data_IF_035008348023
#
_entry.id   IF_035008348023
#
_cell.length_a   1.000
_cell.length_b   1.000
_cell.length_c   1.000
_cell.angle_alpha   90.00
_cell.angle_beta   90.00
_cell.angle_gamma   90.00
#
_symmetry.space_group_name_H-M   'P 1'
#
loop_
_entity.id
_entity.type
_entity.pdbx_description
1 polymer ?
#
# COMPACT_ATOMS: atom_id res chain seq x y z
N UNK A 1 -19.15 17.31 -2.60
CA UNK A 1 -17.69 18.16 -2.28
C UNK A 1 -17.30 17.58 -4.18
N UNK A 2 -18.10 16.51 -5.01
CA UNK A 2 -17.07 16.54 -6.16
C UNK A 2 -17.85 17.34 -7.48
N UNK A 3 -18.95 17.88 -7.04
CA UNK A 3 -19.42 18.81 -8.26
C UNK A 3 -19.34 20.54 -8.36
N UNK A 4 -18.19 20.50 -8.00
CA UNK A 4 -17.47 21.93 -8.77
C UNK A 4 -16.42 21.46 -9.38
N UNK A 5 -16.24 20.55 -8.82
CA UNK A 5 -14.97 20.00 -9.58
C UNK A 5 -15.34 19.18 -10.55
N UNK A 6 -16.32 18.26 -11.05
CA UNK A 6 -16.99 18.38 -11.57
C UNK A 6 -17.75 19.07 -12.95
N UNK A 7 -17.87 20.07 -12.57
CA UNK A 7 -18.55 21.20 -13.75
C UNK A 7 -17.48 21.82 -14.35
N UNK A 8 -16.61 22.21 -13.34
CA UNK A 8 -15.11 22.69 -13.91
C UNK A 8 -14.76 21.59 -14.79
N UNK A 9 -14.64 20.55 -14.79
CA UNK A 9 -13.93 19.62 -16.18
C UNK A 9 -14.46 19.59 -17.42
N UNK A 10 -15.65 19.42 -17.25
CA UNK A 10 -16.78 19.73 -18.47
C UNK A 10 -15.98 21.06 -19.26
N UNK A 11 -15.98 22.18 -18.74
CA UNK A 11 -15.78 23.55 -18.85
C UNK A 11 -14.26 23.36 -19.59
N UNK A 12 -13.39 22.42 -19.09
CA UNK A 12 -11.65 22.51 -19.58
C UNK A 12 -11.49 21.37 -20.35
N UNK A 13 -12.48 20.55 -20.81
CA UNK A 13 -12.56 19.47 -21.81
C UNK A 13 -12.13 20.06 -23.14
N UNK A 14 -11.10 19.05 -23.11
CA UNK A 14 -10.35 19.19 -25.12
C UNK A 14 -9.03 20.32 -24.84
N UNK A 15 -8.72 20.69 -23.37
CA UNK A 15 -7.89 21.39 -23.52
C UNK A 15 -6.91 21.10 -22.07
N UNK A 16 -6.94 19.96 -21.31
CA UNK A 16 -6.46 19.59 -20.50
C UNK A 16 -4.65 19.63 -20.56
N UNK A 17 -4.31 19.28 -21.93
CA UNK A 17 -2.71 18.95 -22.52
C UNK A 17 -2.14 20.27 -22.27
N UNK A 18 -2.62 21.61 -23.15
CA UNK A 18 -2.26 22.47 -22.56
C UNK A 18 -2.63 23.06 -21.81
N UNK A 19 -3.32 22.99 -20.79
CA UNK A 19 -3.44 23.42 -19.64
C UNK A 19 -2.48 23.04 -18.42
N UNK A 20 -1.95 22.19 -18.58
CA UNK A 20 -1.20 21.38 -18.10
C UNK A 20 0.45 21.22 -17.80
N UNK A 21 0.59 21.90 -19.29
CA UNK A 21 2.16 22.56 -19.46
C UNK A 21 2.15 24.12 -19.02
N UNK A 22 1.19 24.87 -18.78
CA UNK A 22 1.60 26.15 -18.27
C UNK A 22 1.61 26.42 -16.67
N UNK A 23 2.22 27.10 -16.09
CA UNK A 23 2.38 27.41 -15.10
C UNK A 23 1.46 27.45 -14.04
N UNK A 24 0.68 28.00 -14.02
CA UNK A 24 -0.35 28.45 -13.00
C UNK A 24 -1.60 27.64 -13.54
N UNK A 25 -1.86 27.01 -15.02
CA UNK A 25 -3.33 26.42 -14.92
C UNK A 25 -3.03 24.73 -14.47
N UNK A 26 -1.70 24.04 -14.62
CA UNK A 26 -0.91 22.91 -14.28
C UNK A 26 -1.22 22.69 -12.36
N UNK A 27 -1.14 23.80 -11.43
CA UNK A 27 -1.94 23.13 -10.39
C UNK A 27 -3.69 23.27 -9.90
N UNK A 28 -4.01 23.79 -11.19
CA UNK A 28 -5.54 23.76 -11.11
C UNK A 28 -5.79 21.80 -11.70
N UNK A 29 -5.33 21.42 -13.15
CA UNK A 29 -5.16 20.32 -13.39
C UNK A 29 -5.55 19.54 -11.97
N UNK A 30 -4.19 19.37 -11.68
CA UNK A 30 -4.22 18.61 -10.00
C UNK A 30 -4.81 18.86 -8.80
N UNK A 31 -5.54 20.11 -8.56
CA UNK A 31 -6.72 20.01 -7.95
C UNK A 31 -7.65 19.62 -8.27
N UNK A 32 -8.23 19.69 -9.24
CA UNK A 32 -9.28 18.59 -10.52
C UNK A 32 -8.75 17.31 -10.23
N UNK A 33 -7.72 16.35 -10.50
CA UNK A 33 -7.38 14.97 -10.31
C UNK A 33 -7.39 14.53 -8.78
N UNK A 34 -7.48 15.84 -8.21
CA UNK A 34 -7.68 14.98 -6.90
C UNK A 34 -9.28 15.29 -6.17
N UNK A 35 -9.89 16.04 -6.80
CA UNK A 35 -11.41 16.28 -6.00
C UNK A 35 -12.92 16.21 -7.02
N UNK A 36 -11.93 15.62 -8.67
CA UNK A 36 -13.28 15.25 -9.17
C UNK A 36 -13.71 13.47 -9.35
N UNK A 37 -14.81 13.62 -9.79
CA UNK A 37 -15.31 11.93 -9.57
C UNK A 37 -14.34 11.28 -10.35
N UNK A 38 -14.36 9.78 -10.01
CA UNK A 38 -13.47 9.20 -10.70
C UNK A 38 -13.88 9.05 -12.00
N UNK A 39 -15.16 9.14 -12.53
CA UNK A 39 -15.72 8.94 -14.19
C UNK A 39 -14.98 10.34 -14.56
N UNK A 40 -14.61 11.80 -14.29
CA UNK A 40 -14.27 12.67 -14.44
C UNK A 40 -13.10 13.12 -14.61
N UNK A 41 -12.37 11.85 -13.84
CA UNK A 41 -10.40 12.05 -14.04
C UNK A 41 -10.26 10.95 -15.03
N UNK A 42 -11.06 9.74 -15.01
CA UNK A 42 -10.70 9.14 -16.72
C UNK A 42 -11.20 9.78 -17.76
N UNK A 43 -12.01 10.34 -17.75
CA UNK A 43 -12.05 11.78 -19.12
C UNK A 43 -11.04 12.59 -19.09
N UNK A 44 -10.36 12.81 -18.17
CA UNK A 44 -9.20 14.12 -18.09
C UNK A 44 -7.93 12.73 -18.85
N UNK A 45 -7.43 11.59 -18.14
CA UNK A 45 -6.48 10.75 -18.09
C UNK A 45 -6.74 10.40 -20.08
N UNK A 46 -8.18 9.70 -20.54
CA UNK A 46 -7.97 9.77 -21.95
C UNK A 46 -7.45 10.38 -22.54
N UNK A 47 -8.28 12.00 -22.64
CA UNK A 47 -7.60 12.96 -23.71
C UNK A 47 -6.06 13.08 -23.17
N UNK A 48 -5.33 13.23 -22.09
CA UNK A 48 -3.98 12.97 -22.16
C UNK A 48 -3.14 11.90 -23.09
N UNK A 49 -3.95 10.88 -22.42
CA UNK A 49 -3.17 9.74 -23.60
C UNK A 49 -3.65 9.46 -24.63
N UNK A 50 -4.31 10.13 -25.59
CA UNK A 50 -4.92 10.19 -26.88
C UNK A 50 -3.89 11.30 -27.33
N UNK A 51 -3.54 12.39 -26.69
CA UNK A 51 -2.53 13.07 -27.56
C UNK A 51 -1.45 12.70 -28.15
N UNK A 52 -1.42 13.21 -29.32
CA UNK A 52 -0.55 12.39 -30.32
C UNK A 52 1.33 12.86 -29.66
N UNK A 53 0.97 13.84 -28.90
CA UNK A 53 2.46 14.58 -28.42
C UNK A 53 2.18 13.96 -26.84
N UNK A 54 1.81 13.44 -26.46
CA UNK A 54 1.56 13.37 -24.73
C UNK A 54 3.33 13.00 -24.27
N UNK A 55 4.11 12.67 -25.06
CA UNK A 55 6.03 12.95 -24.62
C UNK A 55 5.69 14.11 -24.21
N UNK A 56 5.58 15.65 -24.71
CA UNK A 56 6.03 17.01 -24.68
C UNK A 56 5.77 16.94 -23.23
N UNK A 57 3.73 16.08 -22.68
CA UNK A 57 3.43 17.12 -21.41
C UNK A 57 3.97 16.05 -20.39
N UNK A 58 5.05 15.04 -20.58
CA UNK A 58 5.61 14.08 -19.39
C UNK A 58 6.84 14.64 -19.33
N UNK A 59 7.41 15.42 -20.37
CA UNK A 59 8.78 15.83 -20.25
C UNK A 59 8.45 17.28 -19.81
N UNK A 60 7.69 18.26 -19.88
CA UNK A 60 7.06 19.73 -19.39
C UNK A 60 7.69 19.73 -17.95
N UNK A 61 8.46 21.02 -18.40
CA UNK A 61 8.65 21.71 -16.61
C UNK A 61 7.64 21.52 -15.47
N UNK A 62 6.61 22.08 -15.69
CA UNK A 62 5.01 21.88 -15.49
C UNK A 62 3.84 20.60 -15.32
N UNK A 63 4.25 19.88 -16.41
CA UNK A 63 3.31 18.80 -16.93
C UNK A 63 3.49 17.59 -16.12
N UNK A 64 5.16 17.81 -16.40
CA UNK A 64 5.52 16.37 -15.48
C UNK A 64 4.85 16.34 -13.97
N UNK A 65 4.76 17.18 -13.36
CA UNK A 65 3.62 17.21 -11.75
C UNK A 65 2.14 16.57 -11.99
N UNK A 66 1.46 17.13 -13.00
CA UNK A 66 0.44 16.72 -13.35
C UNK A 66 0.44 14.91 -13.81
N UNK A 67 1.18 14.62 -14.28
CA UNK A 67 1.54 13.30 -14.58
C UNK A 67 1.65 11.83 -13.61
N UNK A 68 2.49 12.87 -12.51
CA UNK A 68 2.85 12.31 -11.21
C UNK A 68 1.77 12.50 -10.39
N UNK A 69 0.34 13.26 -10.52
CA UNK A 69 -0.29 13.65 -10.07
C UNK A 69 -1.76 12.51 -10.16
N UNK A 70 -1.77 12.27 -11.26
CA UNK A 70 -2.44 11.52 -12.11
C UNK A 70 -2.34 10.03 -11.89
N UNK A 71 -1.05 9.11 -11.67
CA UNK A 71 -0.56 8.31 -11.03
C UNK A 71 -0.62 8.22 -9.50
N UNK A 72 -0.65 8.89 -8.65
CA UNK A 72 -0.97 9.09 -7.47
C UNK A 72 -2.56 8.60 -7.25
N UNK A 73 -2.98 9.21 -7.81
CA UNK A 73 -4.63 9.65 -7.54
C UNK A 73 -5.59 8.22 -8.49
N UNK A 74 -4.88 7.73 -9.28
CA UNK A 74 -5.42 6.37 -10.24
C UNK A 74 -4.76 4.94 -9.35
N UNK A 75 -3.72 5.16 -8.81
CA UNK A 75 -2.69 4.19 -8.38
C UNK A 75 -3.67 2.94 -7.11
N UNK A 76 -4.88 3.57 -6.57
CA UNK A 76 -5.60 3.26 -5.48
C UNK A 76 -6.79 1.96 -6.47
N UNK A 77 -7.47 3.23 -8.06
CA UNK A 77 -8.28 3.00 -8.33
C UNK A 77 -8.47 1.73 -9.52
N UNK A 78 -9.40 1.26 -9.98
CA UNK A 78 -9.89 0.16 -10.62
C UNK A 78 -8.34 -0.25 -11.98
N UNK A 79 -7.43 -0.62 -11.88
CA UNK A 79 -7.13 -1.23 -13.01
C UNK A 79 -6.77 -0.28 -14.45
N UNK A 80 -7.94 -0.21 -15.08
CA UNK A 80 -7.76 0.49 -16.38
C UNK A 80 -7.73 1.59 -16.43
N UNK A 81 -7.68 2.50 -15.52
CA UNK A 81 -7.29 4.26 -15.76
C UNK A 81 -5.85 4.64 -15.06
N UNK A 82 -4.81 3.64 -14.34
CA UNK A 82 -3.99 3.83 -14.38
C UNK A 82 -2.76 3.15 -15.28
N UNK A 83 -3.34 2.08 -15.84
CA UNK A 83 -2.59 1.31 -16.85
C UNK A 83 -2.60 1.95 -18.21
N UNK A 84 -3.54 2.70 -18.42
CA UNK A 84 -3.50 3.68 -19.62
C UNK A 84 -2.52 4.44 -19.39
N UNK A 85 -1.67 5.06 -18.48
CA UNK A 85 -0.90 6.01 -17.98
C UNK A 85 0.67 5.11 -17.79
N UNK A 86 0.51 4.32 -17.08
CA UNK A 86 1.55 3.12 -17.50
C UNK A 86 2.07 2.82 -18.85
N UNK A 87 1.14 2.36 -19.82
CA UNK A 87 1.20 1.89 -21.20
C UNK A 87 2.46 2.84 -21.98
N UNK A 88 1.80 4.11 -21.57
CA UNK A 88 2.76 5.21 -22.43
C UNK A 88 4.26 5.58 -21.93
N UNK A 89 4.29 4.92 -20.33
CA UNK A 89 5.87 4.96 -19.46
C UNK A 89 6.24 3.96 -20.11
N UNK A 90 5.49 2.92 -20.11
CA UNK A 90 6.48 1.25 -20.46
C UNK A 90 7.22 1.23 -22.24
N UNK A 91 6.17 2.12 -22.80
CA UNK A 91 6.43 1.99 -24.07
C UNK A 91 7.66 3.24 -24.48
N UNK A 92 8.30 3.91 -23.60
CA UNK A 92 8.65 5.23 -23.31
C UNK A 92 9.95 5.46 -22.10
N UNK A 93 9.76 4.50 -21.62
CA UNK A 93 10.63 4.19 -20.47
C UNK A 93 12.06 4.65 -20.46
N UNK A 94 12.82 4.53 -21.69
CA UNK A 94 13.73 5.08 -21.42
C UNK A 94 14.44 6.47 -22.16
N UNK A 95 13.37 7.11 -23.25
CA UNK A 95 13.55 8.72 -23.46
C UNK A 95 13.52 9.18 -22.09
N UNK A 96 12.04 8.87 -21.56
CA UNK A 96 11.63 9.27 -19.86
C UNK A 96 12.65 9.41 -19.30
N UNK A 97 13.34 8.53 -18.72
CA UNK A 97 14.28 8.10 -17.94
C UNK A 97 15.53 8.91 -17.85
N UNK A 98 15.97 9.16 -19.75
CA UNK A 98 16.89 10.31 -19.66
C UNK A 98 16.85 11.69 -19.72
N UNK A 99 15.47 12.06 -19.60
CA UNK A 99 15.26 13.57 -19.44
C UNK A 99 15.00 14.05 -18.44
N UNK A 100 15.57 15.50 -18.22
CA UNK A 100 15.51 16.35 -17.08
C UNK A 100 14.18 16.56 -16.06
N UNK A 101 12.67 16.12 -16.68
CA UNK A 101 11.82 15.92 -15.99
C UNK A 101 11.02 14.82 -16.14
N UNK A 102 10.89 14.15 -17.39
CA UNK A 102 10.61 12.80 -17.35
C UNK A 102 10.98 11.58 -16.63
N UNK A 103 11.91 12.00 -16.21
CA UNK A 103 13.08 10.63 -15.06
C UNK A 103 11.96 11.29 -14.00
N UNK A 104 11.52 12.05 -13.33
CA UNK A 104 10.68 12.29 -12.26
C UNK A 104 9.42 11.61 -12.64
N UNK A 105 8.84 11.14 -13.83
CA UNK A 105 7.72 10.50 -13.59
C UNK A 105 7.72 9.19 -13.61
N UNK A 106 9.09 8.80 -14.12
CA UNK A 106 9.20 7.54 -14.11
C UNK A 106 9.91 6.91 -12.84
N UNK A 107 10.43 7.77 -11.63
CA UNK A 107 10.41 7.13 -10.10
C UNK A 107 9.59 7.29 -9.67
N UNK A 108 8.60 7.71 -10.23
CA UNK A 108 7.17 8.00 -9.43
C UNK A 108 6.42 6.75 -9.65
N UNK A 109 6.08 7.06 -10.95
CA UNK A 109 5.44 5.40 -11.87
C UNK A 109 6.39 4.57 -11.11
N UNK A 110 7.02 3.48 -11.03
CA UNK A 110 8.32 2.86 -10.43
C UNK A 110 7.77 2.52 -8.69
N UNK A 111 7.96 3.76 -7.86
CA UNK A 111 7.91 3.49 -6.78
C UNK A 111 5.95 3.19 -6.59
N UNK A 112 5.14 3.91 -6.64
CA UNK A 112 3.68 3.53 -7.29
C UNK A 112 2.42 2.57 -7.78
N UNK A 113 3.88 1.53 -8.57
CA UNK A 113 3.35 0.03 -9.43
C UNK A 113 3.98 -0.60 -8.09
N UNK A 114 5.04 -0.51 -7.36
CA UNK A 114 5.28 -1.34 -6.77
C UNK A 114 4.52 -1.13 -5.16
N UNK A 115 4.43 -0.35 -5.04
CA UNK A 115 3.42 -0.63 -3.58
C UNK A 115 1.73 -0.96 -4.12
N UNK A 116 1.50 -0.42 -5.51
CA UNK A 116 0.13 -1.30 -6.02
C UNK A 116 0.25 -3.06 -5.99
N UNK A 117 1.71 -3.33 -6.43
CA UNK A 117 1.73 -4.82 -6.56
C UNK A 117 2.25 -5.62 -5.40
N UNK A 118 2.68 -4.85 -4.45
CA UNK A 118 2.82 -5.19 -3.10
C UNK A 118 1.66 -5.38 -2.26
N UNK A 119 0.61 -4.55 -2.13
CA UNK A 119 -0.44 -4.12 -1.41
C UNK A 119 -1.22 -5.62 -1.99
N UNK A 120 -1.60 -5.46 -3.42
CA UNK A 120 -2.58 -6.37 -4.01
C UNK A 120 -1.92 -7.93 -3.88
N UNK A 121 -0.46 -8.00 -3.77
CA UNK A 121 0.01 -9.73 -3.35
C UNK A 121 -0.29 -9.82 -2.06
N UNK A 122 -0.11 -8.60 -1.25
CA UNK A 122 -0.42 -8.94 0.55
C UNK A 122 -2.16 -9.33 0.69
N UNK A 123 -2.64 -8.79 -0.18
CA UNK A 123 -4.31 -8.98 -0.07
C UNK A 123 -4.91 -10.18 -0.52
N UNK A 124 -4.28 -10.60 -1.70
CA UNK A 124 -4.32 -11.85 -1.92
C UNK A 124 -3.57 -13.12 -1.64
N UNK A 125 -2.78 -13.15 -0.85
CA UNK A 125 -1.72 -14.41 -0.85
C UNK A 125 -0.87 -14.44 -2.09
N UNK A 126 -0.98 -13.74 -2.88
CA UNK A 126 -0.58 -14.31 -4.47
C UNK A 126 0.77 -13.91 -4.57
N UNK A 127 1.80 -15.61 -4.30
CA UNK A 127 3.44 -15.69 -4.30
C UNK A 127 3.34 -17.02 -5.23
N UNK A 128 4.53 -16.90 -6.47
CA UNK A 128 5.02 -18.16 -7.02
C UNK A 128 5.24 -18.99 -5.46
N UNK A 129 4.89 -19.75 -5.11
CA UNK A 129 4.86 -20.44 -3.84
C UNK A 129 7.04 -20.90 -4.17
N UNK A 130 7.37 -20.96 -4.98
CA UNK A 130 8.97 -21.62 -5.11
C UNK A 130 9.77 -20.43 -4.77
N UNK A 131 9.49 -19.18 -5.63
CA UNK A 131 10.48 -18.34 -5.31
C UNK A 131 10.07 -17.87 -3.59
N UNK A 132 9.06 -17.47 -2.95
CA UNK A 132 9.47 -16.89 -1.39
C UNK A 132 9.64 -18.21 -0.83
N UNK A 133 9.45 -19.45 -1.30
CA UNK A 133 10.07 -20.50 -0.33
C UNK A 133 11.39 -20.56 -0.46
N UNK A 134 12.16 -20.65 -1.63
CA UNK A 134 13.63 -20.49 -1.88
C UNK A 134 14.15 -19.19 -1.15
N UNK A 135 13.62 -18.15 -1.52
CA UNK A 135 13.95 -16.46 -0.52
C UNK A 135 14.18 -16.78 0.63
N UNK A 136 12.62 -17.04 0.82
CA UNK A 136 12.43 -17.19 3.12
C UNK A 136 13.24 -17.91 3.00
N UNK A 137 13.28 -19.29 2.54
CA UNK A 137 14.50 -20.75 3.24
C UNK A 137 15.82 -20.47 3.45
N UNK A 138 16.21 -19.52 2.73
CA UNK A 138 17.67 -18.74 2.54
C UNK A 138 18.19 -18.23 3.85
N UNK A 139 16.65 -17.40 4.10
CA UNK A 139 16.89 -16.20 5.43
C UNK A 139 16.59 -16.79 6.24
N UNK A 140 15.49 -17.70 6.96
CA UNK A 140 15.15 -18.29 7.77
C UNK A 140 15.53 -18.16 9.07
N UNK A 141 16.75 -18.48 8.91
CA UNK A 141 17.58 -19.14 10.50
C UNK A 141 18.22 -17.73 10.41
N UNK A 142 18.66 -16.93 9.76
CA UNK A 142 19.04 -15.79 10.10
C UNK A 142 17.95 -14.88 10.70
N UNK A 143 17.02 -14.93 9.97
CA UNK A 143 15.55 -13.97 10.81
C UNK A 143 15.26 -14.97 12.55
N UNK A 144 15.49 -16.11 12.55
CA UNK A 144 15.29 -16.57 13.69
C UNK A 144 16.23 -16.21 14.80
N UNK A 145 17.61 -16.44 14.46
CA UNK A 145 18.71 -15.81 15.23
C UNK A 145 18.30 -14.78 15.63
N UNK A 146 18.13 -13.54 14.61
CA UNK A 146 17.95 -11.93 14.62
C UNK A 146 16.66 -11.65 15.66
N UNK A 147 16.08 -12.35 15.38
CA UNK A 147 14.57 -12.30 15.89
C UNK A 147 14.77 -12.52 17.59
N UNK A 148 15.66 -13.56 18.24
CA UNK A 148 15.71 -13.67 19.51
C UNK A 148 16.73 -12.58 20.39
N UNK A 149 17.33 -11.79 19.18
CA UNK A 149 18.37 -10.53 19.94
C UNK A 149 17.59 -9.54 20.63
N UNK A 150 17.62 -8.85 21.37
CA UNK A 150 17.34 -7.87 22.39
C UNK A 150 17.40 -6.50 21.51
N UNK A 151 17.96 -6.14 20.56
CA UNK A 151 18.09 -5.28 19.09
C UNK A 151 17.59 -5.41 18.12
N UNK A 152 17.30 -7.25 17.72
CA UNK A 152 16.74 -7.89 16.65
C UNK A 152 15.41 -6.90 16.15
N UNK A 153 14.56 -6.24 17.02
CA UNK A 153 13.27 -5.88 16.19
C UNK A 153 13.52 -4.72 15.02
N UNK A 154 14.69 -4.12 15.05
CA UNK A 154 14.72 -2.62 13.77
C UNK A 154 15.17 -4.01 12.81
N UNK A 155 15.98 -4.58 13.02
CA UNK A 155 16.44 -5.88 11.88
C UNK A 155 15.34 -6.34 10.97
N UNK A 156 14.09 -6.96 12.21
CA UNK A 156 13.05 -7.46 11.77
C UNK A 156 12.59 -6.91 11.04
N UNK A 157 12.02 -5.72 11.44
CA UNK A 157 11.08 -4.84 11.17
C UNK A 157 11.58 -4.44 9.82
N UNK A 158 12.70 -4.05 9.10
CA UNK A 158 13.46 -3.53 7.96
C UNK A 158 12.84 -4.82 6.93
N UNK A 159 13.27 -5.54 8.11
CA UNK A 159 13.04 -6.74 6.78
C UNK A 159 12.29 -7.75 6.23
N UNK A 160 11.02 -7.32 7.45
CA UNK A 160 9.02 -7.83 7.05
C UNK A 160 8.96 -6.64 6.31
N UNK A 161 9.27 -5.34 5.95
CA UNK A 161 9.28 -4.41 4.93
C UNK A 161 9.40 -4.78 3.51
N UNK A 162 10.06 -5.67 3.35
CA UNK A 162 10.32 -6.36 2.64
C UNK A 162 9.46 -7.28 1.75
N UNK A 163 8.49 -7.61 1.04
CA UNK A 163 7.12 -8.12 0.62
C UNK A 163 7.58 -9.61 0.69
N UNK A 164 8.29 -9.71 0.18
CA UNK A 164 8.26 -11.31 -0.50
C UNK A 164 9.06 -11.97 1.00
N UNK A 165 9.70 -11.40 1.95
CA UNK A 165 9.82 -11.73 2.88
C UNK A 165 9.12 -11.82 4.25
N UNK A 166 8.13 -11.10 4.32
CA UNK A 166 6.51 -10.99 5.07
C UNK A 166 6.16 -12.28 4.47
N UNK A 167 5.80 -12.68 3.13
CA UNK A 167 5.12 -13.77 2.55
C UNK A 167 5.54 -14.55 2.74
N UNK A 168 6.79 -15.26 2.79
CA UNK A 168 7.57 -15.80 3.27
C UNK A 168 7.35 -16.64 4.63
N UNK A 169 6.92 -15.28 5.48
CA UNK A 169 6.48 -15.87 7.04
C UNK A 169 5.22 -16.38 7.13
N UNK A 170 3.92 -15.18 6.23
CA UNK A 170 2.96 -15.66 6.26
C UNK A 170 2.79 -17.43 5.84
N UNK A 171 3.35 -17.53 4.71
CA UNK A 171 3.28 -18.79 4.30
C UNK A 171 3.60 -20.05 4.57
N UNK A 172 4.79 -20.08 5.87
CA UNK A 172 4.95 -20.75 6.72
C UNK A 172 4.97 -20.73 8.00
N UNK A 173 3.63 -19.82 8.13
CA UNK A 173 3.08 -19.15 10.22
C UNK A 173 2.63 -20.76 10.69
N UNK A 174 2.72 -21.64 10.20
CA UNK A 174 2.19 -22.74 10.93
C UNK A 174 3.33 -23.85 11.38
N UNK A 175 4.14 -24.06 10.49
CA UNK A 175 5.33 -24.87 10.47
C UNK A 175 6.35 -23.86 11.80
N UNK A 176 6.49 -22.13 11.43
CA UNK A 176 7.62 -21.62 12.30
C UNK A 176 6.70 -21.57 13.78
N UNK A 177 5.21 -21.85 13.85
CA UNK A 177 4.47 -21.72 15.47
C UNK A 177 4.76 -23.11 15.93
N UNK A 178 5.00 -23.96 15.14
CA UNK A 178 5.24 -25.10 15.62
C UNK A 178 6.48 -25.53 16.00
N UNK A 179 7.09 -24.64 16.17
CA UNK A 179 9.24 -24.46 15.98
C UNK A 179 9.02 -23.63 17.51
N UNK A 180 10.08 -24.33 17.82
CA UNK A 180 10.43 -23.65 19.44
C UNK A 180 10.75 -22.32 19.35
N UNK A 181 11.54 -21.85 18.22
CA UNK A 181 12.74 -20.61 18.59
C UNK A 181 11.99 -19.94 16.62
N UNK A 182 10.72 -20.45 16.13
CA UNK A 182 10.13 -19.97 15.11
C UNK A 182 8.94 -19.24 15.49
N UNK A 183 8.34 -19.56 16.58
CA UNK A 183 7.39 -19.10 17.37
C UNK A 183 7.45 -17.57 18.07
N UNK A 184 9.12 -17.40 18.38
CA UNK A 184 9.65 -16.34 18.81
C UNK A 184 10.02 -15.37 17.59
N UNK A 185 10.24 -15.73 16.69
CA UNK A 185 10.08 -15.05 15.04
C UNK A 185 8.70 -14.44 15.08
N UNK A 186 7.68 -15.54 15.15
CA UNK A 186 6.32 -14.80 14.86
C UNK A 186 6.08 -13.89 15.52
N UNK A 187 5.98 -13.86 17.40
CA UNK A 187 5.57 -13.08 18.19
C UNK A 187 6.59 -11.72 17.85
N UNK A 188 7.92 -11.51 17.38
CA UNK A 188 8.52 -10.03 17.12
C UNK A 188 7.93 -9.64 15.55
N UNK A 189 7.62 -10.91 15.10
CA UNK A 189 7.11 -10.05 13.69
C UNK A 189 6.15 -9.42 14.00
N UNK A 190 4.80 -9.82 15.30
CA UNK A 190 3.54 -8.95 15.38
C UNK A 190 4.41 -7.84 16.46
N UNK A 191 5.44 -7.86 17.01
CA UNK A 191 5.75 -6.54 17.66
C UNK A 191 6.07 -5.23 17.09
N UNK A 192 7.01 -5.77 15.60
CA UNK A 192 7.37 -4.72 14.80
C UNK A 192 6.50 -4.52 13.23
N UNK A 193 5.87 -5.36 13.16
CA UNK A 193 4.79 -4.81 11.44
C UNK A 193 4.24 -3.72 12.24
N UNK A 194 4.25 -3.15 10.85
CA UNK A 194 2.73 -2.24 11.07
C UNK A 194 1.31 -2.48 11.32
N UNK A 195 0.70 -1.84 11.42
CA UNK A 195 -0.95 -1.72 11.26
C UNK A 195 -1.41 -2.99 10.32
N UNK A 196 -1.06 -3.05 9.24
CA UNK A 196 -1.66 -3.75 7.98
C UNK A 196 -0.78 -4.91 8.00
N UNK A 197 0.33 -5.22 8.10
CA UNK A 197 0.90 -6.90 8.27
C UNK A 197 0.62 -7.18 9.30
N UNK A 198 0.72 -6.91 10.82
CA UNK A 198 0.14 -7.20 11.74
C UNK A 198 -1.35 -7.90 11.83
N UNK A 199 -1.90 -7.07 11.00
CA UNK A 199 -3.37 -8.00 10.87
C UNK A 199 -3.62 -9.29 9.92
N UNK A 200 -2.84 -8.89 9.05
CA UNK A 200 -3.06 -10.02 8.02
C UNK A 200 -2.02 -11.00 8.73
N UNK A 201 -0.93 -11.24 8.92
CA UNK A 201 -0.44 -12.14 9.77
C UNK A 201 -1.21 -12.49 10.89
N UNK A 202 -2.00 -12.21 11.74
CA UNK A 202 -3.01 -12.38 12.80
C UNK A 202 -3.83 -13.37 11.89
N UNK A 203 -4.40 -12.61 11.23
CA UNK A 203 -5.81 -12.92 10.52
C UNK A 203 -5.10 -14.75 9.85
N UNK A 204 -3.94 -15.10 9.47
CA UNK A 204 -3.67 -15.90 8.90
C UNK A 204 -3.83 -17.33 10.03
N UNK A 205 -2.49 -16.60 10.87
CA UNK A 205 -2.25 -17.66 12.25
C UNK A 205 -3.91 -18.42 12.99
N UNK A 206 -5.02 -17.42 13.18
CA UNK A 206 -6.38 -17.52 13.14
C UNK A 206 -6.57 -18.55 12.64
N UNK A 207 -6.57 -18.69 11.18
CA UNK A 207 -6.80 -19.51 10.08
C UNK A 207 -6.66 -20.63 10.27
N UNK A 208 -5.47 -20.61 11.34
CA UNK A 208 -5.03 -22.23 10.61
C UNK A 208 -5.13 -22.93 12.85
N UNK A 209 -5.42 -21.79 13.74
CA UNK A 209 -5.71 -21.87 15.22
C UNK A 209 -5.87 -23.23 15.50
N UNK A 210 -6.86 -24.09 14.39
CA UNK A 210 -7.47 -25.59 15.10
C UNK A 210 -6.43 -26.44 15.00
N UNK A 211 -5.36 -26.11 13.75
CA UNK A 211 -4.34 -27.26 13.96
C UNK A 211 -3.02 -26.94 15.08
N UNK A 212 -3.08 -25.54 15.37
CA UNK A 212 -1.68 -25.33 16.28
C UNK A 212 -2.09 -25.47 17.56
N UNK A 213 -3.58 -25.54 18.22
CA UNK A 213 -4.19 -26.17 19.81
C UNK A 213 -3.30 -27.04 19.92
N UNK A 214 -3.10 -28.28 19.33
CA UNK A 214 -2.32 -29.39 19.71
C UNK A 214 -1.49 -29.32 19.48
N UNK A 215 -0.47 -28.42 19.39
CA UNK A 215 0.94 -28.42 19.31
C UNK A 215 1.62 -27.86 21.01
N UNK A 216 2.82 -28.12 21.44
CA UNK A 216 2.52 -27.24 22.72
C UNK A 216 3.07 -25.56 22.65
N UNK A 217 3.69 -25.45 21.40
CA UNK A 217 4.47 -24.26 20.90
C UNK A 217 3.60 -23.84 20.07
N UNK A 218 2.52 -23.90 19.57
CA UNK A 218 1.30 -23.70 18.67
C UNK A 218 -0.02 -23.18 19.81
N UNK A 219 0.46 -23.69 21.00
CA UNK A 219 -0.97 -22.98 22.12
C UNK A 219 -0.39 -22.26 22.56
N UNK A 220 0.46 -22.18 22.68
CA UNK A 220 1.63 -20.92 23.70
C UNK A 220 1.39 -19.52 22.70
N UNK A 221 1.47 -19.60 21.37
CA UNK A 221 1.94 -19.01 20.59
C UNK A 221 0.26 -17.88 20.33
N UNK A 222 -1.10 -18.86 20.43
CA UNK A 222 -2.28 -18.66 19.99
C UNK A 222 -3.25 -18.21 21.53
N UNK A 223 -2.46 -18.85 22.61
CA UNK A 223 -2.74 -18.24 23.79
C UNK A 223 -2.49 -16.60 24.08
N UNK A 224 -1.28 -16.05 23.83
CA UNK A 224 -0.27 -14.69 23.52
C UNK A 224 -1.37 -13.96 22.54
N UNK A 225 -1.61 -14.64 21.32
CA UNK A 225 -2.48 -13.93 20.49
C UNK A 225 -4.00 -13.16 21.07
N UNK A 226 -4.77 -14.74 21.44
CA UNK A 226 -5.50 -14.18 22.15
C UNK A 226 -5.67 -13.15 23.17
N UNK A 227 -4.89 -13.01 24.03
CA UNK A 227 -3.89 -12.02 25.18
C UNK A 227 -4.15 -10.62 23.90
N UNK A 228 -3.49 -10.65 23.16
CA UNK A 228 -3.51 -9.62 22.70
C UNK A 228 -4.37 -9.07 22.02
N UNK A 229 -5.42 -9.55 21.47
CA UNK A 229 -6.84 -9.26 20.62
C UNK A 229 -7.67 -9.32 21.89
N UNK A 230 -7.27 -9.67 23.00
CA UNK A 230 -8.39 -9.16 24.43
C UNK A 230 -7.78 -7.86 24.73
N UNK A 231 -6.85 -7.63 25.16
CA UNK A 231 -6.64 -6.12 25.02
C UNK A 231 -6.88 -5.02 24.41
N UNK A 232 -6.78 -5.25 22.71
CA UNK A 232 -6.72 -4.22 21.79
C UNK A 232 -8.49 -4.14 21.71
N UNK A 233 -9.28 -5.46 21.75
CA UNK A 233 -10.90 -5.53 21.58
C UNK A 233 -11.59 -4.42 22.87
N UNK A 234 -10.57 -5.10 24.00
CA UNK A 234 -11.23 -4.51 25.26
C UNK A 234 -10.53 -2.84 25.43
N UNK A 235 -9.40 -2.54 24.89
CA UNK A 235 -9.14 -1.32 24.19
C UNK A 235 -9.97 -0.05 23.55
N UNK A 236 -10.08 -0.68 21.94
CA UNK A 236 -11.28 0.10 21.35
C UNK A 236 -12.56 -0.35 21.91
N UNK A 237 -12.85 -1.15 22.72
CA UNK A 237 -14.54 -1.19 23.57
C UNK A 237 -14.42 -0.12 24.31
N UNK A 238 -13.40 0.13 25.49
CA UNK A 238 -13.17 1.38 25.92
C UNK A 238 -13.14 2.56 25.44
N UNK A 239 -12.28 2.63 24.72
CA UNK A 239 -12.66 4.01 23.33
C UNK A 239 -13.41 4.75 22.95
N UNK A 240 -14.37 3.36 22.40
CA UNK A 240 -15.66 3.57 21.88
C UNK A 240 -16.97 4.02 22.84
N UNK A 241 -16.63 3.44 24.30
CA UNK A 241 -17.63 3.79 25.23
C UNK A 241 -17.08 5.17 26.10
N UNK A 242 -16.10 5.27 26.33
CA UNK A 242 -15.53 6.32 26.55
C UNK A 242 -16.01 8.07 25.53
N UNK A 243 -15.61 7.31 24.69
CA UNK A 243 -16.56 8.44 23.46
C UNK A 243 -17.72 8.47 23.43
N UNK A 244 -18.40 7.48 23.35
CA UNK A 244 -19.71 7.80 23.72
C UNK A 244 -20.31 8.49 24.72
N UNK A 245 -19.75 8.57 25.92
CA UNK A 245 -19.77 9.09 26.98
C UNK A 245 -19.61 10.29 27.26
N UNK A 246 -18.38 11.00 26.56
CA UNK A 246 -17.55 12.16 26.78
C UNK A 246 -18.57 13.15 25.48
N UNK A 247 -18.68 12.41 24.08
CA UNK A 247 -19.59 13.23 23.13
C UNK A 247 -20.63 13.30 23.48
N UNK A 248 -21.52 12.59 24.66
CA UNK A 248 -22.63 13.55 24.89
C UNK A 248 -23.16 14.24 26.00
N UNK A 249 -21.51 14.79 26.13
CA UNK A 249 -21.59 16.33 27.01
C UNK A 249 -21.37 17.65 26.27
N UNK A 250 -20.68 17.77 25.00
CA UNK A 250 -20.49 18.81 23.93
C UNK A 250 -21.66 19.18 23.17
N UNK A 251 -23.22 18.53 23.44
CA UNK A 251 -24.03 18.84 22.71
C UNK A 251 -25.48 19.56 24.07
N UNK A 252 -25.09 19.98 24.97
CA UNK A 252 -25.93 20.52 25.97
C UNK A 252 -25.07 21.65 26.73
N UNK A 253 -24.69 22.33 26.23
CA UNK A 253 -24.27 24.31 26.77
C UNK A 253 -24.97 25.45 25.68
N UNK A 254 -26.18 25.80 25.98
CA UNK A 254 -26.65 26.83 25.72
C UNK A 254 -26.13 27.52 26.80
#
# INVERSE_FOLDING_TARGET
MFGYADRTTERLKGNFVALSMQKFSSNVVEKILNNASIGKVRDIINEIVEDPNVLELFEDCFGNFVIQKALTTTVKWPNNIFDAIAEVIENNYSTLDCHMYGKNVTICFTKLRNERRSSYRLANLEAPSNEIEVIFGGIKDDLIEVSMDSNGKYVVGELLSVIDVFLGVILNCEALAKDKHGCRLLQKCLECADQSRMYKLMDEIIKKASCLTRDQYGFLLSLILVSIYFFIYIYIYICMYVFNLYGLFYYEID
#
